data_IF_954061763631
#
_entry.id   IF_954061763631
#
_cell.length_a   1.000
_cell.length_b   1.000
_cell.length_c   1.000
_cell.angle_alpha   90.00
_cell.angle_beta   90.00
_cell.angle_gamma   90.00
#
_symmetry.space_group_name_H-M   'P 1'
#
loop_
_entity.id
_entity.type
_entity.pdbx_description
1 polymer ?
#
# COMPACT_ATOMS: atom_id res chain seq x y z
N UNK A 1 22.29 -18.93 19.89
CA UNK A 1 21.67 -19.67 20.32
C UNK A 1 20.12 -18.81 19.61
N UNK A 2 19.71 -19.33 18.84
CA UNK A 2 18.57 -19.10 17.85
C UNK A 2 16.70 -19.15 18.23
N UNK A 3 17.09 -18.15 18.88
CA UNK A 3 15.12 -17.69 19.32
C UNK A 3 14.46 -18.04 17.92
N UNK A 4 13.86 -19.51 17.54
CA UNK A 4 12.78 -19.44 17.08
C UNK A 4 11.61 -18.93 17.41
N UNK A 5 11.59 -17.81 17.07
CA UNK A 5 9.97 -16.83 17.39
C UNK A 5 9.09 -17.72 16.33
N UNK A 6 8.39 -18.59 16.55
CA UNK A 6 7.33 -18.98 15.57
C UNK A 6 6.06 -17.53 15.64
N UNK A 7 5.86 -17.00 14.74
CA UNK A 7 4.39 -16.16 14.65
C UNK A 7 3.72 -16.43 16.04
N UNK A 8 3.23 -16.27 16.87
CA UNK A 8 1.79 -16.54 17.25
C UNK A 8 0.57 -16.59 16.33
N UNK A 9 0.13 -17.73 16.05
CA UNK A 9 -0.81 -17.95 15.43
C UNK A 9 -2.28 -16.80 16.23
N UNK A 10 -3.07 -16.64 14.94
CA UNK A 10 -4.28 -15.40 15.40
C UNK A 10 -4.89 -16.24 16.17
N UNK A 11 -4.82 -17.17 16.99
CA UNK A 11 -5.78 -17.69 18.01
C UNK A 11 -5.09 -17.81 19.47
N UNK A 12 -4.05 -17.57 19.56
CA UNK A 12 -2.77 -17.18 20.69
C UNK A 12 -2.51 -15.13 21.05
N UNK A 13 -3.21 -14.69 19.79
CA UNK A 13 -3.40 -13.14 20.02
C UNK A 13 -3.93 -12.54 20.38
N UNK A 14 -3.94 -11.48 21.67
CA UNK A 14 -5.29 -11.10 22.35
C UNK A 14 -5.95 -10.21 21.29
N UNK A 15 -7.49 -10.89 21.66
CA UNK A 15 -8.58 -9.74 21.04
C UNK A 15 -8.46 -8.58 20.50
N UNK A 16 -8.69 -7.97 19.45
CA UNK A 16 -8.06 -6.86 19.09
C UNK A 16 -7.15 -6.85 18.02
N UNK A 17 -6.28 -7.77 18.03
CA UNK A 17 -4.69 -7.75 17.36
C UNK A 17 -4.78 -8.35 16.41
N UNK A 18 -4.80 -7.68 15.01
CA UNK A 18 -4.04 -8.46 13.96
C UNK A 18 -2.25 -9.04 13.53
N UNK A 19 -2.49 -9.57 12.85
CA UNK A 19 -1.12 -10.41 11.91
C UNK A 19 -0.70 -10.79 10.64
N UNK A 20 0.09 -9.46 10.33
CA UNK A 20 0.38 -9.41 8.86
C UNK A 20 1.78 -10.08 8.65
N UNK A 21 1.68 -11.04 7.10
CA UNK A 21 3.28 -11.20 6.58
C UNK A 21 3.47 -10.54 5.59
N UNK A 22 4.42 -10.06 5.18
CA UNK A 22 5.28 -9.41 4.03
C UNK A 22 6.06 -9.86 3.33
N UNK A 23 6.45 -10.55 2.31
CA UNK A 23 7.78 -11.28 1.46
C UNK A 23 8.53 -10.25 1.14
N UNK A 24 9.67 -9.83 1.79
CA UNK A 24 10.92 -9.07 1.21
C UNK A 24 11.08 -9.62 -0.32
N UNK A 25 11.43 -8.77 -1.43
CA UNK A 25 12.36 -9.42 -2.85
C UNK A 25 13.30 -8.51 -2.60
N UNK A 26 15.02 -8.63 -2.52
CA UNK A 26 15.86 -8.53 -3.23
C UNK A 26 15.59 -7.66 -4.62
N UNK A 27 14.91 -7.59 -5.45
CA UNK A 27 14.88 -7.54 -6.84
C UNK A 27 14.02 -8.40 -7.53
N UNK A 28 13.98 -8.35 -8.71
CA UNK A 28 13.17 -9.07 -10.12
C UNK A 28 13.67 -10.42 -10.33
N UNK A 29 13.15 -11.39 -9.94
CA UNK A 29 13.58 -12.77 -10.35
C UNK A 29 14.50 -13.32 -8.96
N UNK A 30 14.27 -12.82 -8.00
CA UNK A 30 15.34 -13.09 -6.84
C UNK A 30 14.14 -14.02 -5.84
N UNK A 31 15.14 -14.86 -4.78
CA UNK A 31 14.47 -15.83 -3.62
C UNK A 31 14.19 -14.78 -2.94
N UNK A 32 13.17 -14.54 -1.87
CA UNK A 32 12.76 -13.33 -0.71
C UNK A 32 14.08 -13.36 0.13
N UNK A 33 14.44 -12.59 0.47
CA UNK A 33 15.20 -12.09 1.11
C UNK A 33 15.35 -12.34 2.94
N UNK A 34 13.40 -11.97 2.46
CA UNK A 34 13.13 -12.22 4.41
C UNK A 34 12.11 -11.93 4.42
N UNK A 35 11.03 -11.56 5.58
CA UNK A 35 9.68 -11.80 5.93
C UNK A 35 9.38 -10.43 6.40
N UNK A 36 8.24 -9.55 6.46
CA UNK A 36 8.23 -8.83 7.26
C UNK A 36 7.07 -8.71 8.09
N UNK A 37 6.62 -8.65 9.81
CA UNK A 37 5.65 -9.40 9.97
C UNK A 37 5.32 -8.13 10.77
N UNK A 38 3.97 -7.72 10.55
CA UNK A 38 3.79 -6.69 10.86
C UNK A 38 2.20 -6.86 11.89
N UNK A 39 2.37 -6.55 13.35
CA UNK A 39 1.09 -6.68 14.29
C UNK A 39 0.71 -5.37 14.58
N UNK A 40 -0.71 -5.43 14.25
CA UNK A 40 -1.39 -4.33 14.93
C UNK A 40 -2.65 -4.27 15.57
N UNK A 41 -2.99 -3.34 16.45
CA UNK A 41 -4.49 -3.62 16.75
C UNK A 41 -5.66 -3.13 15.20
N UNK A 42 -7.24 -2.85 15.47
CA UNK A 42 -7.88 -2.99 14.92
C UNK A 42 -7.92 -1.33 14.07
N UNK A 43 -7.62 -0.38 15.37
CA UNK A 43 -7.86 0.79 14.97
C UNK A 43 -6.70 1.47 14.26
N UNK A 44 -5.56 0.47 14.18
CA UNK A 44 -4.00 0.66 13.58
C UNK A 44 -3.25 1.72 14.41
N UNK A 45 -3.66 2.65 15.19
CA UNK A 45 -2.79 3.39 16.26
C UNK A 45 -1.67 3.15 16.61
N UNK A 46 -1.46 2.06 16.90
CA UNK A 46 -0.26 1.18 17.25
C UNK A 46 0.20 -0.02 16.63
N UNK A 47 1.67 -0.02 16.09
CA UNK A 47 2.08 -1.07 15.27
C UNK A 47 3.43 -1.63 15.58
N UNK A 48 3.72 -2.70 15.66
CA UNK A 48 5.52 -2.85 15.84
C UNK A 48 5.37 -4.10 14.84
N UNK A 49 6.87 -4.06 14.23
CA UNK A 49 7.38 -4.66 13.21
C UNK A 49 8.05 -5.80 13.57
N UNK A 50 8.71 -6.96 13.09
CA UNK A 50 9.16 -7.91 13.33
C UNK A 50 10.08 -8.50 11.69
N UNK A 51 11.37 -8.86 11.96
CA UNK A 51 11.62 -8.56 10.22
C UNK A 51 12.58 -9.86 10.89
N UNK A 52 12.08 -10.98 9.51
CA UNK A 52 12.95 -12.18 9.58
C UNK A 52 13.93 -11.97 8.23
N UNK A 53 15.40 -11.98 8.41
CA UNK A 53 16.15 -12.26 7.41
C UNK A 53 16.73 -13.76 7.21
N UNK A 54 16.60 -13.83 5.66
CA UNK A 54 17.22 -14.97 5.43
C UNK A 54 18.40 -15.17 5.38
N UNK A 55 19.83 -14.03 5.39
CA UNK A 55 20.81 -14.05 5.78
C UNK A 55 21.60 -14.08 6.82
N UNK A 56 20.44 -14.11 8.12
CA UNK A 56 21.21 -14.71 9.40
C UNK A 56 20.27 -15.30 9.69
N UNK A 57 19.17 -15.87 9.01
CA UNK A 57 18.34 -16.61 9.81
C UNK A 57 17.40 -16.46 10.95
N UNK A 58 17.49 -15.00 11.75
CA UNK A 58 16.97 -14.45 12.85
C UNK A 58 15.95 -13.56 13.12
N UNK A 59 15.27 -13.33 13.72
CA UNK A 59 14.01 -11.95 13.74
C UNK A 59 14.96 -11.50 14.34
N UNK A 60 14.53 -10.22 13.74
CA UNK A 60 14.73 -8.51 14.34
C UNK A 60 13.48 -7.75 14.66
N UNK A 61 13.33 -7.58 15.84
CA UNK A 61 12.07 -6.48 16.25
C UNK A 61 12.00 -5.48 17.09
N UNK A 62 11.28 -4.62 16.11
CA UNK A 62 11.00 -3.22 16.44
C UNK A 62 10.50 -2.98 17.71
N UNK A 63 10.58 -1.59 18.43
CA UNK A 63 9.86 -0.90 19.49
C UNK A 63 7.97 -0.62 18.31
N UNK A 64 7.39 -0.86 19.23
CA UNK A 64 6.38 -0.26 19.02
C UNK A 64 5.97 0.90 18.85
N UNK A 65 5.01 1.15 17.85
CA UNK A 65 5.41 2.94 16.96
C UNK A 65 3.91 3.32 16.44
N UNK A 66 3.85 4.67 16.35
CA UNK A 66 2.25 5.03 16.38
C UNK A 66 2.20 4.64 14.84
N UNK A 67 1.18 4.71 14.03
CA UNK A 67 1.63 4.81 12.75
C UNK A 67 0.93 5.97 12.10
N UNK A 68 0.28 6.89 12.73
CA UNK A 68 -0.12 8.34 12.47
C UNK A 68 -1.43 8.43 12.00
N UNK A 69 -2.09 7.01 12.28
CA UNK A 69 -3.64 6.75 11.78
C UNK A 69 -4.69 7.31 12.10
N UNK A 70 -5.97 8.12 12.08
CA UNK A 70 -7.09 8.62 13.04
C UNK A 70 -7.52 7.52 13.47
N UNK A 71 -7.80 7.51 14.60
CA UNK A 71 -9.13 6.50 15.35
C UNK A 71 -10.24 6.65 14.29
N UNK A 72 -10.92 5.26 13.89
CA UNK A 72 -12.34 4.92 13.02
C UNK A 72 -11.59 4.63 11.70
N UNK A 73 -10.32 4.54 11.42
CA UNK A 73 -10.29 3.80 10.29
C UNK A 73 -9.00 2.42 10.01
N UNK A 74 -10.07 1.77 9.59
CA UNK A 74 -9.96 0.14 9.24
C UNK A 74 -9.02 0.00 7.77
N UNK A 75 -8.09 -0.70 7.74
CA UNK A 75 -7.39 -1.08 6.37
C UNK A 75 -7.55 -2.55 6.15
N UNK A 76 -8.01 -2.61 5.31
CA UNK A 76 -8.26 -3.98 4.35
C UNK A 76 -6.99 -4.74 3.70
N UNK A 77 -6.97 -3.77 2.33
CA UNK A 77 -6.01 -4.25 1.25
C UNK A 77 -4.83 -3.51 1.34
N UNK A 78 -3.51 -3.81 0.92
CA UNK A 78 -2.17 -4.04 0.73
C UNK A 78 -1.99 -4.75 -0.36
N UNK A 79 -0.77 -3.19 -0.80
CA UNK A 79 0.03 -3.49 -1.93
C UNK A 79 1.36 -3.49 -2.05
N UNK A 80 2.09 -4.49 -2.25
CA UNK A 80 3.72 -4.77 -1.85
C UNK A 80 4.13 -3.51 -3.93
N UNK A 81 5.04 -2.47 -3.36
CA UNK A 81 5.45 -1.81 -4.70
C UNK A 81 6.96 -1.40 -3.88
N UNK A 82 7.81 -2.18 -4.17
CA UNK A 82 9.23 -1.86 -4.97
C UNK A 82 9.90 -0.90 -3.30
N UNK A 83 9.81 -1.87 -2.48
CA UNK A 83 10.32 -1.73 -0.99
C UNK A 83 9.00 -1.04 -0.12
N UNK A 84 7.87 -0.73 -0.25
CA UNK A 84 7.06 -0.42 0.29
C UNK A 84 5.91 -1.04 0.63
N UNK A 85 5.26 -1.10 1.73
CA UNK A 85 3.85 -1.90 1.88
C UNK A 85 3.24 -0.79 2.00
N UNK A 86 2.20 -0.70 1.18
CA UNK A 86 1.17 0.59 1.34
C UNK A 86 -0.47 -0.34 1.44
N UNK A 87 -1.06 0.43 2.64
CA UNK A 87 -2.20 -0.08 3.74
C UNK A 87 -3.59 0.63 2.61
N UNK A 88 -4.30 0.72 2.31
CA UNK A 88 -5.43 1.51 1.47
C UNK A 88 -6.90 1.19 2.73
N UNK A 89 -7.20 2.35 2.59
CA UNK A 89 -8.67 2.42 3.62
C UNK A 89 -9.60 1.73 2.94
N UNK A 90 -10.69 1.23 3.69
CA UNK A 90 -12.17 0.78 2.41
C UNK A 90 -13.20 1.54 3.67
N UNK A 91 -13.53 2.78 2.61
CA UNK A 91 -14.49 3.38 3.40
C UNK A 91 -15.22 4.30 2.20
N UNK A 92 -16.34 5.04 2.84
CA UNK A 92 -16.36 5.97 1.47
C UNK A 92 -15.54 7.13 1.02
N UNK A 93 -14.72 7.45 1.13
CA UNK A 93 -13.78 8.42 1.03
C UNK A 93 -12.14 7.88 1.60
N UNK A 94 -11.59 7.40 0.32
CA UNK A 94 -10.07 6.97 1.12
C UNK A 94 -9.53 8.72 0.78
N UNK A 95 -8.66 8.99 2.13
CA UNK A 95 -8.19 10.15 2.16
C UNK A 95 -6.30 10.30 1.85
N UNK A 96 -6.51 9.25 2.60
CA UNK A 96 -4.94 8.90 2.47
C UNK A 96 -4.23 7.75 2.71
N UNK A 97 -3.43 6.93 1.90
CA UNK A 97 -2.53 5.62 2.77
C UNK A 97 -1.96 5.63 3.38
N UNK A 98 -1.46 4.54 4.16
CA UNK A 98 -0.74 4.10 5.00
C UNK A 98 0.64 3.50 3.96
N UNK A 99 1.73 3.96 4.37
CA UNK A 99 3.10 2.98 4.11
C UNK A 99 4.26 2.77 4.97
N UNK A 100 4.64 1.80 4.82
CA UNK A 100 5.83 1.23 5.39
C UNK A 100 6.71 1.11 4.84
N UNK A 101 8.15 2.05 4.74
CA UNK A 101 8.92 1.88 4.13
C UNK A 101 9.81 0.41 4.61
N UNK A 102 10.31 -0.21 4.02
CA UNK A 102 10.72 -1.83 4.03
C UNK A 102 12.32 -1.37 4.39
N UNK A 103 13.17 -0.62 3.88
CA UNK A 103 14.21 -0.02 4.13
C UNK A 103 14.49 0.28 5.32
N UNK A 104 13.33 1.39 6.21
CA UNK A 104 13.79 2.01 7.38
C UNK A 104 12.74 1.27 8.56
N UNK A 105 11.91 0.93 8.07
CA UNK A 105 11.00 0.00 8.36
C UNK A 105 10.21 1.29 9.59
N UNK A 106 9.81 2.63 8.87
CA UNK A 106 9.15 3.71 9.73
C UNK A 106 7.66 3.60 9.07
N UNK A 107 6.35 3.88 8.94
CA UNK A 107 5.95 4.29 8.98
C UNK A 107 5.40 5.85 8.70
N UNK A 108 4.62 6.26 7.55
CA UNK A 108 4.60 7.52 6.98
C UNK A 108 2.76 7.35 6.49
N UNK A 109 2.46 8.94 6.37
CA UNK A 109 0.84 8.96 6.18
C UNK A 109 0.78 9.42 4.97
N UNK A 110 0.74 8.73 3.68
CA UNK A 110 0.65 9.89 2.67
C UNK A 110 -0.95 10.38 2.48
N UNK A 111 -1.26 11.43 1.88
CA UNK A 111 -2.29 12.10 1.64
C UNK A 111 -2.88 12.39 0.16
N UNK A 112 -3.96 11.25 -0.27
CA UNK A 112 -4.38 11.40 -1.32
C UNK A 112 -4.82 12.99 -2.10
N UNK A 113 -4.84 13.41 -3.09
CA UNK A 113 -5.32 14.18 -3.35
C UNK A 113 -6.72 14.50 -3.56
N UNK A 114 -7.33 15.76 -3.50
CA UNK A 114 -8.62 16.18 -3.24
C UNK A 114 -9.21 15.00 -4.83
N UNK A 115 -9.24 15.01 -5.98
CA UNK A 115 -9.00 14.69 -6.82
C UNK A 115 -9.89 13.25 -6.73
N UNK A 116 -8.89 12.52 -5.76
CA UNK A 116 -8.96 10.74 -5.31
C UNK A 116 -10.21 10.45 -4.41
N UNK A 117 -10.75 11.49 -3.95
CA UNK A 117 -11.19 11.55 -2.71
C UNK A 117 -12.94 11.38 -2.94
N UNK A 118 -12.95 10.17 -3.38
CA UNK A 118 -14.04 9.57 -3.83
C UNK A 118 -15.10 8.24 -2.89
N UNK A 119 -16.32 7.51 -3.18
CA UNK A 119 -16.40 6.91 -2.89
C UNK A 119 -16.33 5.57 -4.03
N UNK A 120 -15.36 4.71 -3.37
CA UNK A 120 -14.86 3.84 -4.72
C UNK A 120 -13.40 4.27 -5.57
N UNK A 121 -12.90 4.93 -4.96
CA UNK A 121 -11.62 5.51 -5.53
C UNK A 121 -10.86 4.31 -6.55
N UNK A 122 -10.84 4.41 -8.01
CA UNK A 122 -10.17 3.70 -8.41
C UNK A 122 -9.23 3.65 -9.06
N UNK A 123 -7.50 3.88 -7.77
CA UNK A 123 -6.29 4.55 -8.08
C UNK A 123 -5.61 2.65 -8.27
N UNK A 124 -4.31 3.16 -8.44
CA UNK A 124 -3.51 2.09 -8.20
C UNK A 124 -1.90 2.54 -7.86
N UNK A 125 -1.65 1.82 -6.95
CA UNK A 125 0.20 2.34 -6.20
C UNK A 125 0.99 1.35 -7.19
N UNK A 126 1.82 2.58 -7.08
CA UNK A 126 3.44 2.20 -8.49
C UNK A 126 4.26 3.10 -8.07
N UNK A 127 5.62 2.38 -7.97
CA UNK A 127 6.64 3.28 -8.22
C UNK A 127 7.45 3.63 -9.92
N UNK A 128 8.11 4.72 -9.25
CA UNK A 128 8.93 5.14 -10.93
C UNK A 128 10.29 4.55 -10.47
N UNK A 129 10.89 4.51 -12.04
CA UNK A 129 12.06 3.66 -11.75
C UNK A 129 13.08 4.55 -10.91
N UNK A 130 13.62 5.79 -10.51
CA UNK A 130 14.04 6.33 -9.11
C UNK A 130 13.71 6.03 -7.82
N UNK A 131 12.81 5.01 -8.02
CA UNK A 131 12.48 4.50 -6.57
C UNK A 131 11.38 5.54 -5.68
N UNK A 132 10.62 6.34 -6.46
CA UNK A 132 9.35 7.38 -5.70
C UNK A 132 8.01 6.14 -5.76
N UNK A 133 7.27 7.07 -4.81
CA UNK A 133 5.59 5.88 -4.55
C UNK A 133 5.07 6.92 -5.93
N UNK A 134 4.05 6.51 -7.11
CA UNK A 134 3.41 7.40 -7.64
C UNK A 134 2.40 6.32 -7.18
N UNK A 135 1.32 7.34 -7.86
CA UNK A 135 -0.17 6.95 -7.71
C UNK A 135 -1.12 7.22 -9.23
N UNK A 136 -1.47 6.72 -9.73
CA UNK A 136 -2.61 7.01 -10.92
C UNK A 136 -3.91 6.25 -10.66
N UNK A 137 -5.00 7.70 -11.07
CA UNK A 137 -6.14 7.68 -10.86
C UNK A 137 -7.24 7.91 -12.32
N UNK A 138 -7.87 7.36 -12.59
CA UNK A 138 -8.66 7.50 -13.57
C UNK A 138 -10.15 8.26 -13.62
N UNK A 139 -10.54 9.35 -13.59
CA UNK A 139 -11.28 10.52 -13.25
C UNK A 139 -11.46 10.96 -14.75
N UNK A 140 -13.48 10.92 -15.01
CA UNK A 140 -14.18 11.09 -16.54
C UNK A 140 -13.44 10.94 -17.73
N UNK A 141 -12.99 10.43 -18.09
CA UNK A 141 -11.92 9.78 -18.89
C UNK A 141 -10.62 10.73 -19.20
N UNK A 142 -9.98 11.20 -17.68
CA UNK A 142 -8.63 11.48 -17.73
C UNK A 142 -7.81 10.93 -16.33
N UNK A 143 -6.39 10.27 -17.22
CA UNK A 143 -5.65 9.81 -16.70
C UNK A 143 -4.66 10.89 -15.93
N UNK A 144 -5.09 10.39 -14.45
CA UNK A 144 -4.10 11.95 -13.54
C UNK A 144 -2.84 10.89 -13.03
N UNK A 145 -1.66 11.24 -13.15
CA UNK A 145 -0.13 10.50 -12.67
C UNK A 145 0.16 11.14 -11.41
N UNK A 146 0.05 10.92 -10.31
CA UNK A 146 0.79 11.88 -9.11
C UNK A 146 2.09 10.62 -8.48
N UNK A 147 3.52 11.60 -8.39
CA UNK A 147 4.74 10.80 -7.55
C UNK A 147 5.02 11.72 -6.85
N UNK A 148 5.16 11.27 -6.11
CA UNK A 148 6.01 11.15 -4.16
C UNK A 148 6.89 12.35 -4.76
N UNK A 149 6.93 13.50 -3.92
CA UNK A 149 8.08 14.77 -3.78
C UNK A 149 8.05 15.32 -2.07
N UNK A 150 9.88 15.11 -2.30
CA UNK A 150 9.35 15.95 -0.29
C UNK A 150 9.04 17.48 -0.60
N UNK A 151 8.23 17.85 -0.14
CA UNK A 151 7.97 19.21 0.34
C UNK A 151 8.91 20.20 1.02
N UNK A 152 8.62 21.52 1.17
CA UNK A 152 9.85 21.92 1.24
C UNK A 152 9.86 22.31 3.05
N UNK A 153 8.83 21.57 3.74
CA UNK A 153 8.82 21.26 4.72
C UNK A 153 9.59 19.58 5.05
N UNK A 154 9.77 19.26 4.18
CA UNK A 154 10.45 17.72 3.69
C UNK A 154 9.42 16.84 4.32
N UNK A 155 8.27 17.43 4.23
CA UNK A 155 7.18 16.09 4.73
C UNK A 155 7.08 15.43 2.96
N UNK A 156 6.82 14.11 2.85
CA UNK A 156 6.81 13.37 1.43
C UNK A 156 5.22 13.92 0.78
N UNK A 157 4.85 14.33 -0.13
CA UNK A 157 3.55 14.00 -0.54
C UNK A 157 3.13 13.59 -2.38
N UNK A 158 1.91 13.37 -2.35
CA UNK A 158 2.11 13.21 -3.92
C UNK A 158 1.54 14.87 -4.38
N UNK A 159 2.65 15.06 -5.70
CA UNK A 159 2.01 16.11 -6.61
C UNK A 159 2.12 15.42 -7.86
N UNK A 160 1.17 16.63 -7.95
CA UNK A 160 0.33 15.79 -9.58
C UNK A 160 1.64 16.17 -10.32
N UNK A 161 2.06 15.18 -11.47
CA UNK A 161 2.79 14.54 -12.28
C UNK A 161 2.39 15.18 -14.14
N UNK A 162 1.44 14.54 -14.22
CA UNK A 162 0.75 14.46 -15.37
C UNK A 162 -0.65 14.21 -15.82
N UNK A 163 -0.97 14.71 -16.55
CA UNK A 163 -2.50 14.59 -16.62
C UNK A 163 -2.76 14.26 -18.16
N UNK A 164 -3.63 12.66 -18.60
CA UNK A 164 -3.89 12.99 -20.18
C UNK A 164 -5.34 12.20 -20.41
N UNK A 165 -5.81 12.95 -21.36
CA UNK A 165 -7.22 12.68 -21.91
C UNK A 165 -6.66 11.04 -22.20
N UNK A 166 -7.98 10.01 -21.91
CA UNK A 166 -7.89 8.83 -22.54
C UNK A 166 -9.07 8.77 -23.57
N UNK A 167 -8.13 9.58 -24.44
CA UNK A 167 -8.42 9.37 -26.38
C UNK A 167 -8.94 8.59 -26.20
N UNK A 168 -10.07 8.60 -27.90
CA UNK A 168 -10.45 6.96 -28.48
C UNK A 168 -9.92 5.67 -28.27
N UNK A 169 -8.28 6.10 -28.23
CA UNK A 169 -7.63 4.59 -28.59
C UNK A 169 -7.75 4.30 -27.21
N UNK A 170 -7.99 4.37 -26.36
CA UNK A 170 -8.64 3.43 -25.05
C UNK A 170 -10.29 2.67 -25.38
N UNK A 171 -11.06 3.11 -25.97
CA UNK A 171 -12.08 2.84 -26.74
C UNK A 171 -12.01 1.43 -27.46
N UNK A 172 -11.19 1.77 -28.14
CA UNK A 172 -10.48 0.38 -29.02
C UNK A 172 -10.10 -0.95 -28.27
N UNK A 173 -9.52 -0.24 -27.12
CA UNK A 173 -9.11 -1.84 -26.26
C UNK A 173 -10.21 -2.22 -25.32
N UNK A 174 -11.33 -1.11 -24.73
CA UNK A 174 -12.63 -1.42 -24.35
C UNK A 174 -13.83 -1.57 -25.29
N UNK A 175 -13.42 -2.09 -26.48
CA UNK A 175 -14.43 -2.63 -27.74
C UNK A 175 -15.33 -3.74 -27.38
N UNK A 176 -16.23 -3.58 -26.06
CA UNK A 176 -17.21 -3.92 -25.67
C UNK A 176 -18.12 -3.78 -26.62
N UNK A 177 -18.63 -4.53 -27.83
CA UNK A 177 -19.44 -3.94 -28.56
C UNK A 177 -21.05 -3.92 -27.49
N UNK A 178 -22.50 -2.99 -27.77
CA UNK A 178 -22.95 -2.49 -27.06
C UNK A 178 -24.30 -3.34 -27.50
N UNK A 179 -23.69 -5.15 -28.66
CA UNK A 179 -24.35 -5.82 -28.68
C UNK A 179 -24.17 -6.92 -27.62
N UNK A 180 -22.99 -7.15 -26.81
CA UNK A 180 -22.98 -8.37 -26.36
C UNK A 180 -23.67 -8.32 -24.92
N UNK A 181 -25.07 -7.69 -25.04
CA UNK A 181 -25.97 -7.71 -24.01
C UNK A 181 -27.07 -8.48 -24.62
N UNK A 182 -27.38 -9.04 -25.67
CA UNK A 182 -28.23 -9.75 -26.04
C UNK A 182 -27.69 -11.21 -26.81
N UNK A 183 -27.30 -12.06 -25.64
CA UNK A 183 -27.50 -13.53 -25.86
C UNK A 183 -27.50 -14.14 -25.05
N UNK A 184 -28.09 -13.99 -23.38
CA UNK A 184 -27.97 -16.03 -22.76
C UNK A 184 -29.60 -15.71 -22.79
N UNK A 185 -30.29 -16.86 -23.66
CA UNK A 185 -31.43 -17.30 -23.33
C UNK A 185 -30.86 -18.21 -22.60
#
# INVERSE_FOLDING_TARGET
>A
MALFLHPKGHRDMPDGTSLEFHTLFPGEGQRPSGVVCVRHDYSWAWARIAVFSSDTMGWQIFPETATLVPEGFEFTTHTMVGGFICWEFEGVITEFILVLNTDTFQFSRMDLPAPSREADPKFKIGQTKDGRLCFVNEKEHTLSVWISAAGDDGVERFVLHKMFLLHASFMEVTNCSAEDTISRS
#
